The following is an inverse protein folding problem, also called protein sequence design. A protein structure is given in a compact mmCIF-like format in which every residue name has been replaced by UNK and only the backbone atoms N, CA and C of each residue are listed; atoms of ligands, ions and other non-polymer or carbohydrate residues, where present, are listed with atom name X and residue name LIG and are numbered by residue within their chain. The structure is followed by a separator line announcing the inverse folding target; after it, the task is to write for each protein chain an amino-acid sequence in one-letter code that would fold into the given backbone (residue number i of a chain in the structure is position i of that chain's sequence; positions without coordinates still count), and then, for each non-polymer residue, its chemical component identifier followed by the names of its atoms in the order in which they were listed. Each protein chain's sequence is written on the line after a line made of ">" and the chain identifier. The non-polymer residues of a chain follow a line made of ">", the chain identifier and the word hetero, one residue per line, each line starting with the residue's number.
data_IF_694415096479
#
_entry.id   IF_694415096479
#
_cell.length_a   1.000
_cell.length_b   1.000
_cell.length_c   1.000
_cell.angle_alpha   90.00
_cell.angle_beta   90.00
_cell.angle_gamma   90.00
#
_symmetry.space_group_name_H-M   'P 1'
#
loop_
_entity.id
_entity.type
_entity.pdbx_description
1 polymer ?
#
# COMPACT_ATOMS: atom_id res chain seq x y z
N UNK A 1 -5.15 54.92 -47.65
CA UNK A 1 -6.23 56.15 -47.07
C UNK A 1 -7.96 55.35 -46.60
N UNK A 2 -8.11 55.28 -45.95
CA UNK A 2 -9.76 55.22 -46.19
C UNK A 2 -10.65 54.18 -46.07
N UNK A 3 -11.69 53.83 -45.39
CA UNK A 3 -12.53 53.42 -44.14
C UNK A 3 -13.53 52.46 -44.34
N UNK A 4 -13.61 51.73 -43.12
CA UNK A 4 -14.86 51.42 -42.91
C UNK A 4 -16.07 50.76 -43.71
N UNK A 5 -16.43 49.84 -43.79
CA UNK A 5 -17.99 49.11 -43.29
C UNK A 5 -18.63 47.92 -42.47
N UNK A 6 -18.74 48.07 -41.47
CA UNK A 6 -19.10 47.32 -40.27
C UNK A 6 -20.84 47.16 -40.98
N UNK A 7 -20.69 45.74 -41.33
CA UNK A 7 -22.16 44.82 -40.85
C UNK A 7 -22.21 43.67 -39.91
N UNK A 8 -22.96 44.11 -38.70
CA UNK A 8 -23.64 42.93 -37.71
C UNK A 8 -23.92 41.56 -38.20
N UNK A 9 -23.23 41.03 -37.76
CA UNK A 9 -23.80 39.75 -37.02
C UNK A 9 -23.64 39.38 -36.02
N UNK A 10 -25.56 39.57 -35.30
CA UNK A 10 -25.48 38.79 -34.62
C UNK A 10 -25.77 37.07 -34.60
N UNK A 11 -25.02 36.28 -33.81
CA UNK A 11 -25.33 34.87 -33.21
C UNK A 11 -25.20 34.68 -32.25
N UNK A 12 -26.02 34.31 -30.92
CA UNK A 12 -26.97 33.82 -29.99
C UNK A 12 -26.95 32.93 -29.88
N UNK A 13 -25.72 32.15 -29.87
CA UNK A 13 -25.84 30.69 -29.34
C UNK A 13 -25.04 30.44 -27.89
N UNK A 14 -26.19 30.56 -26.62
CA UNK A 14 -25.20 30.02 -25.80
C UNK A 14 -25.22 28.46 -25.64
N UNK A 15 -24.04 28.16 -25.76
CA UNK A 15 -24.03 26.55 -25.06
C UNK A 15 -24.44 26.40 -24.15
N UNK A 16 -25.40 25.09 -23.92
CA UNK A 16 -25.98 24.41 -23.30
C UNK A 16 -25.41 24.55 -22.28
N UNK A 17 -26.01 24.31 -20.95
CA UNK A 17 -25.50 24.43 -19.95
C UNK A 17 -25.77 22.83 -19.13
N UNK A 18 -25.24 22.27 -19.45
CA UNK A 18 -25.49 21.08 -18.62
C UNK A 18 -24.76 21.17 -17.30
N UNK A 19 -25.71 21.62 -16.27
CA UNK A 19 -25.12 21.28 -14.89
C UNK A 19 -24.68 19.61 -14.70
N UNK A 20 -23.67 19.06 -14.63
CA UNK A 20 -23.44 17.70 -13.23
C UNK A 20 -24.09 18.00 -12.43
N UNK A 21 -25.71 17.71 -12.21
CA UNK A 21 -25.89 17.52 -11.11
C UNK A 21 -25.22 16.20 -10.46
N UNK A 22 -23.93 16.48 -9.79
CA UNK A 22 -22.94 15.49 -8.82
C UNK A 22 -23.65 15.01 -7.72
N UNK A 23 -24.71 14.78 -7.04
CA UNK A 23 -24.84 13.79 -6.81
C UNK A 23 -23.73 13.71 -5.56
N UNK A 24 -23.16 14.38 -4.30
CA UNK A 24 -22.09 13.33 -3.86
C UNK A 24 -22.47 12.32 -3.60
N UNK A 25 -21.33 11.37 -4.19
CA UNK A 25 -21.61 10.12 -4.20
C UNK A 25 -21.34 10.10 -2.40
N UNK A 26 -21.91 9.45 -1.67
CA UNK A 26 -22.14 8.96 -0.66
C UNK A 26 -21.17 8.12 -0.65
N UNK A 27 -19.75 8.37 0.03
CA UNK A 27 -18.64 6.85 -0.17
C UNK A 27 -18.97 5.96 0.90
N UNK A 28 -20.14 5.39 -0.69
CA UNK A 28 -20.13 3.81 -0.08
C UNK A 28 -18.79 2.97 0.95
N UNK A 29 -18.93 3.48 2.00
CA UNK A 29 -18.07 2.42 2.85
C UNK A 29 -18.16 1.15 2.87
N UNK A 30 -17.21 0.84 1.82
CA UNK A 30 -16.74 -0.84 1.34
C UNK A 30 -16.92 -1.83 2.63
N UNK A 31 -17.73 -2.69 2.75
CA UNK A 31 -17.11 -3.22 3.99
C UNK A 31 -16.14 -3.36 4.29
N UNK A 32 -15.44 -3.41 5.24
CA UNK A 32 -14.11 -3.41 6.03
C UNK A 32 -13.33 -4.79 5.32
N UNK A 33 -12.90 -4.92 4.61
CA UNK A 33 -12.75 -6.66 4.43
C UNK A 33 -11.70 -7.15 5.70
N UNK A 34 -12.37 -8.07 6.45
CA UNK A 34 -12.55 -8.81 7.53
C UNK A 34 -11.40 -9.47 7.45
N UNK A 35 -10.14 -9.26 7.15
CA UNK A 35 -9.37 -10.35 6.88
C UNK A 35 -9.05 -10.78 8.09
N UNK A 36 -8.69 -12.46 8.18
CA UNK A 36 -8.34 -13.17 9.42
C UNK A 36 -7.63 -12.37 10.75
N UNK A 37 -8.11 -12.80 11.60
CA UNK A 37 -7.34 -12.01 12.45
C UNK A 37 -5.92 -11.63 13.06
N UNK A 38 -4.99 -10.75 13.34
CA UNK A 38 -3.99 -10.49 13.14
C UNK A 38 -3.22 -11.44 13.64
N UNK A 39 -3.63 -12.70 14.63
CA UNK A 39 -3.15 -13.73 14.60
C UNK A 39 -2.75 -14.84 14.10
N UNK A 40 -3.82 -14.81 12.84
CA UNK A 40 -3.82 -15.86 12.04
C UNK A 40 -2.74 -15.60 10.90
N UNK A 41 -2.03 -14.04 10.74
CA UNK A 41 -1.46 -13.65 9.70
C UNK A 41 0.01 -13.64 10.58
N UNK A 42 0.13 -13.44 11.68
CA UNK A 42 1.64 -13.87 12.01
C UNK A 42 1.96 -15.65 11.89
N UNK A 43 1.35 -16.31 11.89
CA UNK A 43 1.22 -17.94 11.68
C UNK A 43 1.04 -17.97 10.14
N UNK A 44 0.80 -17.52 9.06
CA UNK A 44 0.88 -17.67 7.78
C UNK A 44 1.97 -17.30 7.38
N UNK A 45 2.71 -16.06 8.27
CA UNK A 45 4.72 -15.60 7.91
C UNK A 45 5.24 -16.20 8.79
N UNK A 46 4.77 -17.45 9.20
CA UNK A 46 5.77 -18.28 9.90
C UNK A 46 6.76 -18.83 8.89
N UNK A 47 8.37 -19.13 8.90
CA UNK A 47 8.74 -20.09 8.03
C UNK A 47 9.88 -18.70 6.72
N UNK A 48 10.29 -19.34 5.75
CA UNK A 48 11.54 -18.86 4.52
C UNK A 48 10.42 -18.31 3.99
N UNK A 49 11.00 -17.68 2.79
CA UNK A 49 10.10 -17.09 1.95
C UNK A 49 11.29 -16.39 0.95
N UNK A 50 11.22 -16.72 -0.29
CA UNK A 50 12.39 -16.71 -1.25
C UNK A 50 11.40 -15.27 -2.48
N UNK A 51 12.51 -14.32 -2.30
CA UNK A 51 11.89 -13.12 -3.36
C UNK A 51 11.85 -13.78 -5.04
N UNK A 52 10.92 -13.04 -5.71
CA UNK A 52 10.19 -13.86 -7.16
C UNK A 52 11.38 -13.15 -8.01
N UNK A 53 11.75 -11.94 -7.64
CA UNK A 53 12.65 -11.54 -8.57
C UNK A 53 14.06 -11.40 -8.82
N UNK A 54 14.30 -12.16 -7.18
CA UNK A 54 15.73 -11.99 -6.98
C UNK A 54 16.09 -13.70 -6.11
N UNK A 55 15.80 -14.45 -6.67
CA UNK A 55 16.23 -15.48 -6.11
C UNK A 55 17.47 -15.73 -4.90
N UNK A 56 18.34 -15.02 -4.86
CA UNK A 56 19.70 -14.63 -3.72
C UNK A 56 18.47 -14.15 -2.64
N UNK A 57 17.80 -13.70 -2.75
CA UNK A 57 17.01 -12.21 -1.51
C UNK A 57 16.09 -13.82 -0.57
N UNK A 58 16.07 -13.68 0.35
CA UNK A 58 15.05 -14.35 1.32
C UNK A 58 14.90 -13.61 2.72
N UNK A 59 13.34 -14.21 2.88
CA UNK A 59 12.98 -13.60 4.33
C UNK A 59 12.88 -14.12 5.24
N UNK A 60 12.74 -14.60 6.30
CA UNK A 60 12.74 -15.30 6.99
C UNK A 60 11.83 -14.81 8.48
N UNK A 61 10.79 -15.65 8.52
CA UNK A 61 9.51 -15.03 9.93
C UNK A 61 10.19 -16.40 11.27
N UNK A 62 10.37 -16.25 12.19
CA UNK A 62 10.42 -17.11 13.62
C UNK A 62 9.62 -16.24 14.58
N UNK A 63 8.68 -16.72 14.86
CA UNK A 63 8.13 -16.30 16.41
C UNK A 63 7.58 -14.21 15.75
N UNK A 64 8.05 -13.48 17.18
CA UNK A 64 8.05 -12.44 16.22
C UNK A 64 9.22 -11.61 15.67
N UNK A 65 10.50 -12.63 15.41
CA UNK A 65 11.72 -12.00 14.99
C UNK A 65 11.28 -11.90 13.32
N UNK A 66 12.20 -11.31 12.24
CA UNK A 66 12.38 -10.72 10.65
C UNK A 66 13.77 -11.08 10.67
N UNK A 67 14.13 -11.64 9.37
CA UNK A 67 15.86 -11.70 9.13
C UNK A 67 15.42 -11.62 7.70
N UNK A 68 16.73 -10.81 7.36
CA UNK A 68 17.06 -10.66 5.14
C UNK A 68 18.27 -11.39 5.20
N UNK A 69 18.22 -12.34 4.34
CA UNK A 69 19.49 -13.19 3.97
C UNK A 69 19.54 -12.93 2.53
N UNK A 70 20.54 -11.83 2.02
CA UNK A 70 21.14 -12.14 1.08
C UNK A 70 22.94 -12.82 0.36
N UNK A 71 22.53 -12.99 -0.44
CA UNK A 71 24.22 -14.58 -1.23
C UNK A 71 24.71 -14.61 0.10
N UNK A 72 23.94 -15.43 0.79
CA UNK A 72 24.28 -16.72 1.74
C UNK A 72 24.54 -15.60 3.46
N UNK A 73 24.41 -14.19 3.22
CA UNK A 73 24.70 -13.13 4.15
C UNK A 73 23.53 -13.35 5.26
N UNK A 74 23.35 -13.15 6.38
CA UNK A 74 22.43 -13.15 7.11
C UNK A 74 22.17 -11.87 7.98
N UNK A 75 21.20 -10.95 7.25
CA UNK A 75 20.94 -9.53 8.57
C UNK A 75 21.12 -9.37 9.92
N UNK A 76 21.20 -8.78 10.48
CA UNK A 76 20.90 -9.00 11.65
C UNK A 76 19.41 -8.59 12.08
N UNK A 77 18.72 -9.40 13.30
CA UNK A 77 17.08 -9.68 12.78
C UNK A 77 16.45 -8.87 13.29
N UNK A 78 15.75 -8.18 13.19
CA UNK A 78 14.14 -7.51 13.88
C UNK A 78 13.56 -8.02 14.68
N UNK A 79 12.82 -7.44 15.55
CA UNK A 79 11.55 -7.91 16.22
C UNK A 79 10.51 -7.61 15.06
N UNK A 80 9.31 -7.49 15.20
CA UNK A 80 8.15 -7.55 14.17
C UNK A 80 6.57 -7.49 15.34
N UNK A 81 6.05 -6.50 14.61
CA UNK A 81 4.63 -6.44 14.89
C UNK A 81 3.60 -6.78 14.37
N UNK A 82 2.77 -7.24 14.15
CA UNK A 82 1.33 -7.21 13.36
C UNK A 82 0.16 -6.94 13.53
N UNK A 83 -0.53 -6.31 12.72
CA UNK A 83 -1.77 -5.37 12.84
C UNK A 83 -2.62 -5.38 11.59
N UNK A 84 -3.89 -5.44 12.38
CA UNK A 84 -5.03 -5.79 11.15
C UNK A 84 -5.27 -4.33 10.24
N UNK A 85 -4.72 -3.77 11.23
CA UNK A 85 -4.25 -2.18 10.25
C UNK A 85 -3.91 -1.43 10.45
N UNK A 86 -2.29 -0.44 9.44
CA UNK A 86 -1.69 0.12 9.38
C UNK A 86 -1.95 0.78 10.73
N UNK A 87 -0.85 1.36 11.57
CA UNK A 87 -1.44 2.20 12.43
C UNK A 87 -0.85 3.40 12.43
N UNK A 88 -1.52 4.52 12.32
CA UNK A 88 -1.27 5.92 11.55
C UNK A 88 -0.05 6.53 12.28
N UNK A 89 -0.38 6.49 13.71
CA UNK A 89 0.63 7.11 14.92
C UNK A 89 2.17 6.61 14.53
N UNK A 90 2.21 5.15 14.48
CA UNK A 90 3.52 4.50 14.23
C UNK A 90 4.15 4.61 12.78
N UNK A 91 3.30 4.10 11.43
CA UNK A 91 3.50 4.52 10.25
C UNK A 91 3.53 5.70 9.25
N UNK A 92 3.26 6.79 10.38
CA UNK A 92 3.21 8.04 10.00
C UNK A 92 2.74 8.20 8.32
N UNK A 93 1.44 7.43 8.13
CA UNK A 93 0.45 7.20 7.06
C UNK A 93 -0.20 8.59 7.11
N UNK A 94 -0.74 9.13 6.33
CA UNK A 94 -1.53 10.53 6.44
C UNK A 94 -2.92 9.52 6.22
N UNK A 95 -4.34 9.90 7.06
CA UNK A 95 -5.14 9.28 7.16
C UNK A 95 -5.73 8.98 5.70
N UNK A 96 -5.73 9.49 4.59
CA UNK A 96 -5.99 9.00 3.36
C UNK A 96 -5.55 8.18 2.54
N UNK A 97 -4.14 7.24 3.30
CA UNK A 97 -2.92 6.11 3.29
C UNK A 97 -3.07 5.46 4.20
N UNK A 98 -3.85 5.83 5.38
CA UNK A 98 -4.02 4.44 6.00
C UNK A 98 -4.60 3.57 5.17
N UNK A 99 -3.62 2.34 5.01
CA UNK A 99 -4.21 1.55 4.16
C UNK A 99 -4.59 0.40 4.58
N UNK A 100 -6.16 0.23 4.32
CA UNK A 100 -6.82 -0.90 4.10
C UNK A 100 -6.24 -2.10 4.48
N UNK A 101 -6.00 -3.09 5.18
CA UNK A 101 -5.27 -4.40 5.52
C UNK A 101 -4.59 -3.99 6.27
N UNK A 102 -3.75 -5.41 6.46
CA UNK A 102 -2.86 -6.04 7.02
C UNK A 102 -1.26 -5.10 7.19
N UNK A 103 -0.46 -4.89 8.45
CA UNK A 103 1.14 -4.75 8.13
C UNK A 103 1.30 -5.45 9.22
N UNK A 104 2.60 -5.34 8.84
CA UNK A 104 3.94 -5.99 10.30
C UNK A 104 4.87 -4.37 10.36
N UNK A 105 5.12 -4.30 11.35
CA UNK A 105 6.04 -3.35 11.66
C UNK A 105 7.32 -4.10 11.94
N UNK A 106 8.59 -3.66 11.75
CA UNK A 106 10.04 -3.76 11.84
C UNK A 106 10.02 -3.14 12.82
N UNK A 107 10.35 -3.02 13.81
CA UNK A 107 11.05 -2.47 15.26
C UNK A 107 12.92 -2.46 15.15
N UNK A 108 13.14 -1.47 14.55
CA UNK A 108 14.70 -1.32 14.44
C UNK A 108 14.87 -0.15 15.40
N UNK A 109 16.93 0.23 15.69
CA UNK A 109 17.28 0.89 16.87
C UNK A 109 16.56 2.34 15.75
N UNK A 110 16.98 2.29 14.77
CA UNK A 110 17.09 3.64 14.02
C UNK A 110 16.21 4.12 13.46
N UNK A 111 14.24 3.32 13.83
CA UNK A 111 13.02 3.74 13.73
C UNK A 111 12.14 2.98 12.60
N UNK A 112 10.84 2.69 13.31
CA UNK A 112 10.60 1.27 12.86
C UNK A 112 10.00 1.55 11.48
N UNK A 113 9.54 0.42 10.75
CA UNK A 113 9.56 0.61 9.69
C UNK A 113 8.20 -0.36 9.10
N UNK A 114 7.19 0.52 8.16
CA UNK A 114 5.98 -0.42 8.19
C UNK A 114 5.93 -1.16 7.08
N UNK A 115 5.10 -2.13 6.85
CA UNK A 115 5.08 -2.54 5.70
C UNK A 115 3.80 -2.97 5.23
N UNK A 116 2.79 -2.50 4.48
CA UNK A 116 1.26 -3.20 4.24
C UNK A 116 1.52 -4.29 3.04
N UNK A 117 0.76 -4.99 3.92
CA UNK A 117 0.53 -6.76 2.91
C UNK A 117 -0.79 -6.30 2.25
N UNK A 118 -0.39 -7.10 0.90
CA UNK A 118 -1.03 -6.69 -0.10
C UNK A 118 -1.74 -8.05 -1.02
N UNK A 119 -1.00 -9.34 -0.03
CA UNK A 119 -1.28 -10.75 -0.40
C UNK A 119 -0.48 -11.28 0.79
N UNK A 120 -1.16 -12.66 1.44
CA UNK A 120 -0.55 -12.86 2.00
C UNK A 120 -1.44 -14.16 2.09
N UNK A 121 -0.86 -15.33 1.92
CA UNK A 121 -1.59 -17.13 2.15
C UNK A 121 -0.23 -17.60 2.62
N UNK A 122 -0.58 -19.43 2.40
CA UNK A 122 0.37 -20.03 2.66
C UNK A 122 1.25 -20.40 1.87
N UNK A 123 1.68 -19.74 0.57
CA UNK A 123 2.27 -20.23 -0.53
C UNK A 123 2.76 -18.91 -1.15
N UNK A 124 2.04 -17.76 -0.99
CA UNK A 124 2.72 -16.36 -1.80
C UNK A 124 2.59 -15.08 -0.34
N UNK A 125 3.71 -14.20 -0.38
CA UNK A 125 3.84 -12.62 0.27
C UNK A 125 4.10 -11.89 -0.46
N UNK A 126 3.46 -10.40 -0.68
CA UNK A 126 3.47 -9.64 -1.40
C UNK A 126 3.60 -8.36 0.29
N UNK A 127 4.13 -7.73 -0.14
CA UNK A 127 3.54 -6.64 0.88
C UNK A 127 5.55 -4.98 -0.09
N UNK A 128 4.67 -4.12 0.97
CA UNK A 128 5.17 -2.76 0.08
C UNK A 128 5.55 -1.82 1.54
N UNK A 129 6.93 -1.15 1.71
CA UNK A 129 7.13 -0.57 2.72
C UNK A 129 6.08 0.82 2.60
N UNK A 130 5.56 1.65 3.48
CA UNK A 130 4.94 2.30 3.66
C UNK A 130 5.43 3.65 3.41
N UNK A 131 6.96 3.36 4.16
CA UNK A 131 8.51 4.86 4.45
C UNK A 131 8.62 5.06 2.96
N UNK A 132 8.32 5.71 1.90
CA UNK A 132 9.07 6.13 0.80
C UNK A 132 9.16 5.05 -0.30
N UNK A 133 10.39 4.43 -1.24
CA UNK A 133 9.90 3.45 -2.21
C UNK A 133 9.23 2.57 -2.33
N UNK A 134 7.90 2.95 -2.92
CA UNK A 134 6.76 1.44 -2.78
C UNK A 134 6.49 0.86 -3.64
N UNK A 135 8.15 -0.02 -3.51
CA UNK A 135 8.48 -1.07 -4.54
C UNK A 135 7.46 -2.57 -3.98
N UNK A 136 6.86 -3.05 -4.17
CA UNK A 136 5.80 -4.35 -4.27
C UNK A 136 7.19 -4.82 -3.97
N UNK A 137 7.10 -5.88 -3.31
CA UNK A 137 8.17 -6.73 -2.86
C UNK A 137 7.38 -8.57 -2.80
N UNK A 138 7.36 -9.17 -3.61
CA UNK A 138 6.77 -10.83 -3.81
C UNK A 138 7.88 -11.82 -3.47
N UNK A 139 6.97 -12.42 -2.75
CA UNK A 139 7.80 -14.15 -2.72
C UNK A 139 6.90 -14.76 -2.38
N UNK A 140 7.38 -16.08 -2.69
CA UNK A 140 7.23 -17.50 -2.52
C UNK A 140 7.97 -18.03 -1.29
N UNK A 141 6.54 -19.25 -0.52
CA UNK A 141 7.36 -19.70 0.45
C UNK A 141 8.15 -21.25 0.21
N UNK A 142 8.80 -21.39 0.86
CA UNK A 142 10.00 -22.59 0.76
C UNK A 142 10.44 -23.32 1.90
#
# INVERSE_FOLDING_TARGET
>A
MNKHNCYLIALLFFVIACKPNTKPAVAQNKPLVTGPPAGDLLEVLQGRWQNEQDTAYFIEFSGNRMKRIEHDSVSEGCNIKVYIDCPADLCKVDSLTASEGWCFVEMRENGDRCMQILNCDTEHLQFRPLDGDSLILSFKKI
#
